data_IF_181225527241
#
_entry.id   IF_181225527241
#
_cell.length_a   1.000
_cell.length_b   1.000
_cell.length_c   1.000
_cell.angle_alpha   90.00
_cell.angle_beta   90.00
_cell.angle_gamma   90.00
#
_symmetry.space_group_name_H-M   'P 1'
#
loop_
_entity.id
_entity.type
_entity.pdbx_description
1 polymer ?
#
# COMPACT_ATOMS: atom_id res chain seq x y z
N UNK A 1 4.34 9.25 -22.52
CA UNK A 1 4.05 9.97 -21.08
C UNK A 1 4.67 10.98 -20.67
N UNK A 2 3.78 12.33 -20.45
CA UNK A 2 4.24 13.83 -20.49
C UNK A 2 3.70 14.59 -21.98
N UNK A 3 2.62 15.16 -21.61
CA UNK A 3 1.85 16.08 -22.78
C UNK A 3 1.89 17.29 -22.73
N UNK A 4 2.33 17.58 -21.30
CA UNK A 4 2.58 18.93 -21.06
C UNK A 4 4.19 19.49 -21.74
N UNK A 5 4.54 20.31 -22.86
CA UNK A 5 5.91 20.73 -22.76
C UNK A 5 6.43 21.03 -21.79
N UNK A 6 5.87 22.52 -21.41
CA UNK A 6 6.58 23.21 -19.92
C UNK A 6 7.10 22.63 -18.76
N UNK A 7 6.52 21.39 -18.60
CA UNK A 7 6.43 20.50 -16.95
C UNK A 7 7.20 19.37 -17.88
N UNK A 8 7.67 19.14 -19.25
CA UNK A 8 8.13 18.02 -19.76
C UNK A 8 9.37 17.88 -19.07
N UNK A 9 10.57 18.57 -19.13
CA UNK A 9 11.63 18.53 -18.53
C UNK A 9 11.58 18.34 -16.63
N UNK A 10 11.03 19.14 -16.08
CA UNK A 10 11.34 19.06 -14.73
C UNK A 10 10.90 17.66 -14.43
N UNK A 11 9.70 17.18 -14.82
CA UNK A 11 9.17 15.69 -14.86
C UNK A 11 10.12 14.55 -15.16
N UNK A 12 10.94 14.77 -16.55
CA UNK A 12 12.05 13.90 -16.82
C UNK A 12 13.22 13.98 -15.65
N UNK A 13 13.81 15.12 -14.96
CA UNK A 13 14.67 15.45 -14.31
C UNK A 13 14.58 14.01 -12.87
N UNK A 14 13.56 14.59 -12.66
CA UNK A 14 13.13 13.75 -11.13
C UNK A 14 13.43 12.42 -11.39
N UNK A 15 13.70 11.71 -12.40
CA UNK A 15 13.94 10.31 -12.68
C UNK A 15 13.45 9.38 -11.35
N UNK A 16 12.21 9.45 -11.64
CA UNK A 16 11.19 8.81 -10.62
C UNK A 16 11.09 7.09 -10.48
N UNK A 17 11.94 6.93 -11.85
CA UNK A 17 11.76 5.33 -11.88
C UNK A 17 12.92 4.92 -11.44
N UNK A 18 13.97 5.87 -10.99
CA UNK A 18 15.39 5.27 -10.35
C UNK A 18 15.28 5.80 -9.18
N UNK A 19 14.11 6.41 -8.37
CA UNK A 19 14.09 6.42 -7.04
C UNK A 19 13.01 5.30 -6.37
N UNK A 20 12.09 4.44 -7.41
CA UNK A 20 11.40 3.37 -7.09
C UNK A 20 12.46 2.37 -6.71
N UNK A 21 13.59 2.23 -7.76
CA UNK A 21 14.32 1.15 -8.10
C UNK A 21 15.44 1.56 -6.61
N UNK A 22 15.74 1.89 -6.35
CA UNK A 22 16.18 2.39 -5.17
C UNK A 22 15.61 2.28 -4.08
N UNK A 23 14.59 2.83 -3.49
CA UNK A 23 13.47 2.11 -2.87
C UNK A 23 13.32 0.57 -2.80
N UNK A 24 13.43 -0.31 -3.71
CA UNK A 24 13.13 -1.31 -3.43
C UNK A 24 14.19 -2.54 -3.24
N UNK A 25 15.55 -2.29 -3.85
CA UNK A 25 16.81 -2.76 -3.40
C UNK A 25 17.06 -2.52 -2.28
N UNK A 26 16.82 -1.26 -1.31
CA UNK A 26 17.10 -1.03 0.06
C UNK A 26 15.76 -1.67 1.11
N UNK A 27 14.63 -2.03 0.27
CA UNK A 27 13.45 -2.46 1.60
C UNK A 27 13.87 -3.77 1.39
N UNK A 28 14.28 -4.38 0.30
CA UNK A 28 14.86 -5.70 0.38
C UNK A 28 15.90 -6.46 1.53
N UNK A 29 16.67 -5.44 1.21
CA UNK A 29 17.93 -5.06 1.93
C UNK A 29 17.95 -5.49 3.71
N UNK A 30 17.12 -4.62 4.35
CA UNK A 30 16.59 -4.33 4.99
C UNK A 30 15.49 -4.88 5.74
N UNK A 31 14.82 -6.12 4.72
CA UNK A 31 13.41 -6.91 4.80
C UNK A 31 12.31 -6.39 5.07
N UNK A 32 12.35 -5.26 4.28
CA UNK A 32 11.19 -4.58 5.08
C UNK A 32 9.97 -4.08 3.43
N UNK A 33 8.81 -4.04 3.67
CA UNK A 33 7.89 -4.57 2.58
C UNK A 33 7.36 -3.18 2.04
N UNK A 34 7.86 -3.12 0.42
CA UNK A 34 7.23 -1.84 -0.14
C UNK A 34 6.11 -2.37 -0.96
N UNK A 35 5.33 -1.27 -0.78
CA UNK A 35 3.70 -1.51 -1.56
C UNK A 35 3.54 -0.61 -2.01
N UNK A 36 3.68 -0.79 -3.61
CA UNK A 36 3.39 0.50 -4.58
C UNK A 36 1.47 0.39 -4.95
N UNK A 37 0.95 1.60 -5.06
CA UNK A 37 -0.38 1.97 -5.20
C UNK A 37 -0.63 2.55 -6.55
N UNK A 38 -1.56 2.15 -7.15
CA UNK A 38 -1.93 2.59 -8.37
C UNK A 38 -1.65 4.25 -8.52
N UNK A 39 -0.88 4.59 -9.74
CA UNK A 39 -0.36 6.10 -10.34
C UNK A 39 -1.77 6.66 -10.52
N UNK A 40 -2.99 6.46 -10.84
CA UNK A 40 -3.96 7.01 -11.30
C UNK A 40 -4.95 7.42 -9.96
N UNK A 41 -4.24 6.87 -8.71
CA UNK A 41 -5.04 6.99 -8.00
C UNK A 41 -5.23 8.51 -6.90
N UNK A 42 -6.67 8.70 -6.84
CA UNK A 42 -6.70 10.33 -7.19
C UNK A 42 -6.72 10.61 -5.47
N UNK A 43 -5.35 10.25 -4.90
CA UNK A 43 -4.98 10.55 -3.70
C UNK A 43 -4.81 12.65 -2.97
N UNK A 44 -4.78 13.43 -3.87
CA UNK A 44 -4.94 14.80 -3.56
C UNK A 44 -6.54 14.82 -3.72
N UNK A 45 -7.30 14.73 -4.72
CA UNK A 45 -8.74 15.03 -4.98
C UNK A 45 -9.87 14.34 -4.22
N UNK A 46 -9.50 13.26 -3.49
CA UNK A 46 -10.15 12.39 -2.53
C UNK A 46 -10.24 13.18 -1.10
N UNK A 47 -11.36 13.62 -0.93
CA UNK A 47 -11.63 14.36 0.78
C UNK A 47 -11.34 12.99 1.79
N UNK A 48 -10.08 12.93 2.67
CA UNK A 48 -9.79 11.66 3.64
C UNK A 48 -10.97 11.38 4.13
N UNK A 49 -11.69 12.52 4.63
CA UNK A 49 -13.27 12.30 5.80
C UNK A 49 -13.94 11.36 5.34
N UNK A 50 -14.55 12.07 4.30
CA UNK A 50 -15.88 11.75 3.55
C UNK A 50 -15.53 10.44 2.22
N UNK A 51 -14.83 10.78 2.08
CA UNK A 51 -14.35 10.23 0.48
C UNK A 51 -14.48 10.02 -0.66
N UNK A 52 -15.30 11.50 -0.59
CA UNK A 52 -15.50 12.67 -1.65
C UNK A 52 -14.60 12.63 -2.59
N UNK A 53 -15.12 12.80 -4.38
CA UNK A 53 -13.70 12.84 -5.18
C UNK A 53 -13.91 14.27 -5.86
N UNK A 54 -12.86 15.24 -5.67
CA UNK A 54 -13.41 16.33 -6.52
C UNK A 54 -13.04 16.45 -8.23
N UNK A 55 -14.12 16.74 -8.85
CA UNK A 55 -14.13 16.51 -10.09
C UNK A 55 -12.63 17.41 -10.89
N UNK A 56 -12.39 18.74 -10.33
CA UNK A 56 -10.84 18.94 -10.93
C UNK A 56 -10.24 19.74 -9.52
N UNK A 57 -9.22 19.63 -9.69
CA UNK A 57 -8.02 20.24 -8.51
C UNK A 57 -7.52 20.98 -9.22
N UNK A 58 -6.84 22.30 -9.69
CA UNK A 58 -5.83 22.85 -10.12
C UNK A 58 -4.51 22.76 -9.38
N UNK A 59 -3.06 22.66 -10.08
CA UNK A 59 -2.45 22.67 -9.62
C UNK A 59 -1.47 23.48 -8.37
N UNK A 60 -2.15 24.76 -8.20
CA UNK A 60 -1.77 25.90 -7.82
C UNK A 60 -2.54 25.61 -6.17
N UNK A 61 -3.71 25.22 -5.79
CA UNK A 61 -4.37 24.90 -5.14
C UNK A 61 -4.02 24.39 -3.56
N UNK A 62 -3.19 25.10 -2.55
CA UNK A 62 -2.34 24.31 -1.83
C UNK A 62 -3.41 23.74 -0.94
N UNK A 63 -4.37 24.61 -0.24
CA UNK A 63 -5.64 24.51 0.78
C UNK A 63 -6.84 24.14 -0.13
N UNK A 64 -7.86 23.43 0.12
CA UNK A 64 -9.21 23.36 -0.01
C UNK A 64 -10.20 23.19 0.50
N UNK A 65 -11.54 23.47 0.96
CA UNK A 65 -12.44 22.83 1.49
C UNK A 65 -13.23 21.96 0.66
N UNK A 66 -13.45 21.12 1.79
CA UNK A 66 -14.45 19.59 1.30
C UNK A 66 -15.96 20.35 0.67
N UNK A 67 -16.31 20.03 -0.33
CA UNK A 67 -17.88 20.82 -0.51
C UNK A 67 -18.99 19.65 0.31
N UNK A 68 -18.68 18.32 0.15
CA UNK A 68 -19.26 17.87 1.11
C UNK A 68 -19.29 17.88 2.49
N UNK A 69 -18.41 17.85 3.25
CA UNK A 69 -18.28 17.75 4.67
C UNK A 69 -17.25 18.90 5.16
N UNK A 70 -17.38 19.94 4.36
CA UNK A 70 -17.09 21.22 4.71
C UNK A 70 -15.27 21.17 5.62
N UNK A 71 -14.53 20.06 5.63
CA UNK A 71 -13.14 20.21 6.18
C UNK A 71 -12.44 20.74 4.98
N UNK A 72 -11.56 21.42 6.03
CA UNK A 72 -10.02 22.28 5.49
C UNK A 72 -9.08 21.01 5.36
N UNK A 73 -8.40 21.57 4.27
CA UNK A 73 -7.52 20.42 3.38
C UNK A 73 -6.38 20.98 3.23
N UNK A 74 -4.96 20.58 3.82
CA UNK A 74 -3.62 20.77 3.11
C UNK A 74 -3.76 19.76 1.78
N UNK A 75 -3.42 19.88 0.58
CA UNK A 75 -3.77 19.10 -0.51
C UNK A 75 -2.08 17.78 -0.55
N UNK A 76 -1.33 18.57 0.35
CA UNK A 76 -0.18 17.77 0.08
C UNK A 76 -0.33 16.40 1.96
N UNK A 77 -0.82 16.46 2.85
CA UNK A 77 -0.99 16.15 3.85
C UNK A 77 -2.13 15.00 3.88
N UNK A 78 -3.44 15.44 3.13
CA UNK A 78 -4.46 14.57 2.53
C UNK A 78 -3.94 13.67 1.55
N UNK A 79 -3.12 13.85 0.92
CA UNK A 79 -2.42 12.94 -0.04
C UNK A 79 -1.73 12.09 0.47
N UNK A 80 -1.10 12.19 1.73
CA UNK A 80 -0.04 11.45 2.46
C UNK A 80 -0.92 10.66 2.92
N UNK A 81 -2.03 11.18 3.55
CA UNK A 81 -2.87 10.32 4.67
C UNK A 81 -3.98 9.50 3.53
N UNK A 82 -4.52 9.88 2.68
CA UNK A 82 -4.77 8.45 1.31
C UNK A 82 -4.15 7.42 1.00
N UNK A 83 -2.80 8.34 0.82
CA UNK A 83 -1.56 7.21 0.01
C UNK A 83 -1.76 6.28 1.22
N UNK A 84 -1.47 6.74 2.64
CA UNK A 84 -1.14 5.50 3.90
C UNK A 84 -2.41 4.58 4.01
N UNK A 85 -3.41 5.53 4.38
CA UNK A 85 -4.91 4.42 4.58
C UNK A 85 -5.16 2.93 2.89
N UNK A 86 -4.47 3.67 1.63
CA UNK A 86 -4.22 2.63 0.29
C UNK A 86 -3.19 1.42 0.85
N UNK A 87 -2.64 2.59 1.33
CA UNK A 87 -1.23 1.30 1.68
C UNK A 87 -1.54 0.19 2.69
N UNK A 88 -2.43 0.43 3.75
CA UNK A 88 -2.25 -0.62 4.34
C UNK A 88 -3.91 -1.55 4.14
N UNK A 89 -4.90 -1.11 2.83
CA UNK A 89 -5.70 -2.13 2.71
C UNK A 89 -5.00 -3.12 1.73
N UNK A 90 -4.39 -2.27 0.89
CA UNK A 90 -3.54 -3.39 0.10
C UNK A 90 -2.54 -4.47 0.98
N UNK A 91 -1.87 -3.85 1.76
CA UNK A 91 -1.10 -4.90 2.67
C UNK A 91 -2.58 -5.96 3.72
N UNK A 92 -3.54 -5.35 3.95
CA UNK A 92 -4.22 -6.25 4.42
C UNK A 92 -4.89 -7.59 3.59
N UNK A 93 -5.47 -7.02 2.21
CA UNK A 93 -6.25 -7.55 1.58
C UNK A 93 -5.73 -8.12 0.07
N UNK A 94 -4.62 -7.80 0.31
CA UNK A 94 -3.77 -8.58 -1.33
C UNK A 94 -4.37 -8.13 -2.50
N UNK A 95 -5.11 -6.84 -2.52
CA UNK A 95 -5.82 -6.66 -3.89
C UNK A 95 -4.94 -5.09 -4.59
N UNK A 96 -5.04 -5.29 -5.85
CA UNK A 96 -4.11 -3.96 -6.50
C UNK A 96 -5.72 -2.89 -6.68
N UNK A 97 -5.53 -2.08 -6.29
CA UNK A 97 -6.48 -0.92 -6.52
C UNK A 97 -7.12 -0.56 -8.05
N UNK A 98 -8.02 -1.79 -8.09
CA UNK A 98 -8.51 -1.11 -9.72
C UNK A 98 -9.74 -1.60 -9.82
N UNK A 99 -9.96 -2.49 -8.90
CA UNK A 99 -11.79 -2.47 -8.37
C UNK A 99 -11.75 -3.28 -7.54
N UNK A 100 -12.52 -2.57 -6.47
CA UNK A 100 -13.54 -3.40 -5.40
C UNK A 100 -14.55 -2.58 -5.27
N UNK A 101 -15.77 -2.94 -5.85
CA UNK A 101 -16.91 -2.08 -4.72
C UNK A 101 -16.84 -2.90 -3.50
N UNK A 102 -17.05 -2.03 -2.54
CA UNK A 102 -16.62 -2.71 -0.84
C UNK A 102 -18.39 -3.09 -0.97
N UNK A 103 -18.18 -4.29 -1.06
CA UNK A 103 -19.29 -5.00 -0.63
C UNK A 103 -18.79 -6.28 -0.04
N UNK A 104 -19.35 -6.65 0.64
CA UNK A 104 -19.16 -7.79 2.11
C UNK A 104 -17.44 -7.76 2.53
N UNK A 105 -16.83 -7.79 3.13
CA UNK A 105 -15.68 -8.08 4.11
C UNK A 105 -16.65 -8.68 5.53
N UNK A 106 -17.38 -9.62 5.17
CA UNK A 106 -18.16 -10.18 6.14
C UNK A 106 -16.98 -10.36 7.44
N UNK A 107 -17.14 -9.59 8.25
CA UNK A 107 -16.34 -9.75 9.36
C UNK A 107 -16.74 -11.44 10.90
N UNK A 108 -16.30 -12.51 10.50
CA UNK A 108 -17.01 -13.67 10.82
C UNK A 108 -16.14 -14.20 11.80
N UNK A 109 -16.21 -13.64 13.40
CA UNK A 109 -16.46 -14.30 14.23
C UNK A 109 -14.74 -15.10 14.68
N UNK A 110 -14.07 -14.77 15.58
CA UNK A 110 -13.27 -15.37 16.51
C UNK A 110 -13.79 -16.36 17.36
N UNK A 111 -13.89 -17.53 17.25
CA UNK A 111 -14.05 -18.76 18.03
C UNK A 111 -13.11 -20.31 17.89
N UNK A 112 -12.24 -20.48 19.07
CA UNK A 112 -11.88 -21.58 19.96
C UNK A 112 -10.69 -22.25 18.60
N UNK A 113 -9.74 -21.98 19.70
CA UNK A 113 -8.59 -22.81 20.09
C UNK A 113 -9.29 -24.23 20.83
N UNK A 114 -8.87 -25.00 20.06
CA UNK A 114 -9.72 -26.50 20.62
C UNK A 114 -8.60 -27.76 20.24
N UNK A 115 -8.02 -27.87 20.69
CA UNK A 115 -6.92 -29.39 20.35
C UNK A 115 -7.27 -30.67 20.17
N UNK A 116 -6.81 -31.03 19.20
CA UNK A 116 -6.90 -32.81 19.06
C UNK A 116 -7.13 -33.73 17.44
N UNK A 117 -5.91 -33.83 16.95
CA UNK A 117 -4.49 -34.92 17.51
C UNK A 117 -4.54 -35.32 15.90
N UNK A 118 -3.00 -35.50 15.87
CA UNK A 118 -2.40 -36.72 15.17
C UNK A 118 -1.02 -36.12 14.55
N UNK A 119 -0.10 -35.88 15.54
CA UNK A 119 1.83 -36.04 15.45
C UNK A 119 1.95 -37.38 14.66
N UNK A 120 2.74 -37.32 13.80
CA UNK A 120 2.99 -38.32 13.23
C UNK A 120 4.11 -37.82 12.22
N UNK A 121 4.65 -37.37 11.92
CA UNK A 121 6.19 -38.55 11.97
C UNK A 121 7.08 -37.24 11.84
N UNK A 122 8.02 -37.16 12.43
CA UNK A 122 8.97 -36.26 12.86
C UNK A 122 10.59 -37.28 13.32
N UNK A 123 11.49 -37.53 12.26
CA UNK A 123 12.96 -36.95 12.84
C UNK A 123 14.07 -37.63 12.09
N UNK A 124 14.89 -36.40 11.45
CA UNK A 124 16.24 -36.55 11.75
C UNK A 124 17.51 -37.67 11.86
N UNK A 125 17.43 -38.14 10.81
CA UNK A 125 19.08 -38.96 10.72
C UNK A 125 19.87 -37.89 10.75
N UNK A 126 20.69 -37.94 11.84
CA UNK A 126 22.61 -37.35 11.45
C UNK A 126 23.12 -37.84 12.61
N UNK A 127 23.80 -38.60 12.62
CA UNK A 127 25.00 -38.84 13.21
C UNK A 127 25.08 -39.72 14.57
N UNK A 128 26.10 -40.77 14.94
CA UNK A 128 26.86 -41.02 15.39
C UNK A 128 27.58 -42.24 14.83
N UNK A 129 28.47 -42.40 14.84
CA UNK A 129 29.57 -43.56 14.79
C UNK A 129 29.88 -44.27 16.15
N UNK A 130 29.50 -45.69 16.07
CA UNK A 130 30.68 -46.62 17.18
C UNK A 130 31.31 -47.67 16.34
N UNK A 131 32.66 -47.55 16.70
CA UNK A 131 33.25 -48.82 16.48
C UNK A 131 32.87 -49.68 16.91
N UNK A 132 32.98 -51.33 16.76
CA UNK A 132 33.60 -52.04 17.41
C UNK A 132 33.74 -53.57 16.81
N UNK A 133 34.40 -54.48 16.99
CA UNK A 133 35.03 -55.79 16.27
C UNK A 133 34.58 -56.90 16.56
#
# INVERSE_FOLDING_TARGET
>A
MVKNPKLARQIADAAWGELVRQLEYKAKWYGRTLVKIDRWFPSSKRCGSCGHILESLPLSVREWDCPSCGTHHDRDINAARNILAVGHTVTACGANVISCPVASVAFGEQRGWGSKGELGEKKRFFAQSTIHN
#
